data_IF_450595714314
#
_entry.id   IF_450595714314
#
_cell.length_a   1.000
_cell.length_b   1.000
_cell.length_c   1.000
_cell.angle_alpha   90.00
_cell.angle_beta   90.00
_cell.angle_gamma   90.00
#
_symmetry.space_group_name_H-M   'P 1'
#
loop_
_entity.id
_entity.type
_entity.pdbx_description
1 polymer ?
#
# COMPACT_ATOMS: atom_id res chain seq x y z
N UNK A 1 8.61 20.01 -25.50
CA UNK A 1 8.34 18.82 -25.26
C UNK A 1 7.65 18.82 -23.20
N UNK A 2 8.19 19.95 -22.61
CA UNK A 2 8.05 19.96 -21.23
C UNK A 2 6.78 19.82 -20.89
N UNK A 3 5.81 20.75 -21.30
CA UNK A 3 4.48 20.88 -21.56
C UNK A 3 3.92 19.61 -21.70
N UNK A 4 4.10 18.88 -22.20
CA UNK A 4 3.16 17.45 -23.11
C UNK A 4 3.91 16.20 -21.41
N UNK A 5 5.04 16.08 -20.56
CA UNK A 5 5.39 15.74 -19.70
C UNK A 5 4.50 16.24 -18.78
N UNK A 6 3.96 17.40 -18.37
CA UNK A 6 3.43 18.11 -17.19
C UNK A 6 1.72 17.59 -17.23
N UNK A 7 1.46 17.56 -18.45
CA UNK A 7 0.05 17.02 -19.61
C UNK A 7 0.16 15.32 -19.27
N UNK A 8 0.64 14.57 -19.26
CA UNK A 8 0.85 13.43 -18.92
C UNK A 8 0.60 12.84 -17.75
N UNK A 9 1.65 13.47 -16.93
CA UNK A 9 1.96 13.38 -15.36
C UNK A 9 0.46 14.04 -14.25
N UNK A 10 0.04 14.94 -15.10
CA UNK A 10 -1.61 15.37 -14.48
C UNK A 10 -2.40 14.25 -14.86
N UNK A 11 -2.67 14.05 -15.92
CA UNK A 11 -4.16 13.00 -16.41
C UNK A 11 -3.50 11.68 -15.90
N UNK A 12 -2.33 11.19 -15.66
CA UNK A 12 -2.09 9.77 -15.47
C UNK A 12 -2.45 10.02 -13.64
N UNK A 13 -1.71 11.41 -13.10
CA UNK A 13 -2.39 11.14 -11.25
C UNK A 13 -3.47 11.26 -11.32
N UNK A 14 -4.43 12.44 -11.92
CA UNK A 14 -5.93 12.28 -11.77
C UNK A 14 -6.46 10.73 -11.71
N UNK A 15 -6.24 10.23 -13.47
CA UNK A 15 -7.12 9.02 -13.56
C UNK A 15 -7.16 7.83 -12.34
N UNK A 16 -5.61 7.71 -11.51
CA UNK A 16 -5.65 7.27 -10.89
C UNK A 16 -5.68 7.04 -9.34
N UNK A 17 -5.78 8.68 -8.97
CA UNK A 17 -6.03 8.80 -8.09
C UNK A 17 -7.73 8.42 -6.92
N UNK A 18 -8.53 8.24 -8.04
CA UNK A 18 -9.80 7.23 -6.80
C UNK A 18 -8.98 6.05 -6.59
N UNK A 19 -8.45 5.71 -6.96
CA UNK A 19 -7.52 4.31 -6.70
C UNK A 19 -6.27 4.07 -5.53
N UNK A 20 -5.94 5.44 -5.50
CA UNK A 20 -5.03 5.58 -4.77
C UNK A 20 -5.22 5.73 -3.57
N UNK A 21 -6.68 6.65 -3.38
CA UNK A 21 -6.96 6.63 -1.91
C UNK A 21 -7.71 6.29 -1.62
N UNK A 22 -8.71 5.12 -2.12
CA UNK A 22 -8.51 3.72 -1.67
C UNK A 22 -7.69 2.89 -1.20
N UNK A 23 -6.71 2.82 -1.85
CA UNK A 23 -5.94 1.92 -1.11
C UNK A 23 -4.79 2.58 0.31
N UNK A 24 -4.65 4.08 0.10
CA UNK A 24 -4.44 4.58 1.04
C UNK A 24 -5.14 4.15 2.26
N UNK A 25 -6.73 4.56 2.33
CA UNK A 25 -7.20 4.57 3.36
C UNK A 25 -7.58 3.21 3.63
N UNK A 26 -7.52 2.11 2.99
CA UNK A 26 -7.61 0.72 3.53
C UNK A 26 -6.52 0.66 3.93
N UNK A 27 -4.90 0.78 3.58
CA UNK A 27 -3.47 0.54 3.95
C UNK A 27 -3.38 0.91 5.27
N UNK A 28 -3.84 2.25 5.48
CA UNK A 28 -3.78 3.21 6.34
C UNK A 28 -4.45 2.13 7.41
N UNK A 29 -5.86 1.43 7.21
CA UNK A 29 -6.65 0.84 8.33
C UNK A 29 -6.10 -0.62 8.52
N UNK A 30 -5.31 -1.09 7.99
CA UNK A 30 -4.02 -2.26 8.08
C UNK A 30 -3.62 -2.35 8.84
N UNK A 31 -3.03 -0.75 9.11
CA UNK A 31 -1.37 -0.37 9.89
C UNK A 31 -1.93 0.12 11.86
N UNK A 32 -3.35 0.76 11.94
CA UNK A 32 -3.68 0.73 12.77
C UNK A 32 -4.37 -0.34 13.15
N UNK A 33 -4.81 -1.17 12.80
CA UNK A 33 -5.94 -2.84 13.00
C UNK A 33 -4.92 -3.81 13.59
N UNK A 34 -4.61 -3.81 15.50
CA UNK A 34 -3.58 -5.01 15.65
C UNK A 34 -4.33 -6.25 15.63
N UNK A 35 -5.65 -6.85 15.34
CA UNK A 35 -5.99 -7.98 15.36
C UNK A 35 -6.25 -8.34 14.01
N UNK A 36 -5.52 -8.96 13.24
CA UNK A 36 -5.52 -9.37 11.72
C UNK A 36 -5.99 -10.78 11.79
N UNK A 37 -6.24 -11.32 12.91
CA UNK A 37 -6.86 -12.91 13.17
C UNK A 37 -8.34 -12.48 12.22
N UNK A 38 -8.21 -13.40 11.33
CA UNK A 38 -9.38 -13.88 10.17
C UNK A 38 -10.71 -14.50 11.23
N UNK A 39 -10.71 -13.91 11.81
CA UNK A 39 -11.54 -15.37 12.64
C UNK A 39 -13.28 -15.23 12.28
N UNK A 40 -13.83 -16.02 12.95
CA UNK A 40 -15.07 -15.43 13.21
C UNK A 40 -15.62 -14.52 12.98
N UNK A 41 -15.59 -13.51 11.67
CA UNK A 41 -16.58 -12.15 12.06
C UNK A 41 -15.67 -10.94 11.41
N UNK A 42 -14.43 -12.09 10.56
CA UNK A 42 -14.22 -10.66 10.30
C UNK A 42 -14.57 -10.48 8.54
N UNK A 43 -14.74 -9.47 7.67
CA UNK A 43 -15.75 -9.11 6.69
C UNK A 43 -16.77 -8.68 6.94
N UNK A 44 -17.62 -8.15 7.92
CA UNK A 44 -18.58 -7.65 8.29
C UNK A 44 -18.74 -6.07 7.94
N UNK A 45 -18.03 -5.45 8.57
CA UNK A 45 -17.98 -4.06 8.01
C UNK A 45 -17.47 -3.68 6.71
N UNK A 46 -18.21 -2.37 6.26
CA UNK A 46 -17.26 -2.71 4.64
C UNK A 46 -16.24 -2.26 4.44
N UNK A 47 -15.23 -1.19 5.99
CA UNK A 47 -13.92 -1.02 5.65
C UNK A 47 -12.80 -2.58 5.68
N UNK A 48 -13.47 -3.54 6.42
CA UNK A 48 -12.81 -5.03 6.11
C UNK A 48 -12.91 -5.39 4.94
N UNK A 49 -14.21 -5.18 4.28
CA UNK A 49 -13.97 -5.80 2.81
C UNK A 49 -13.75 -5.37 2.24
N UNK A 50 -13.59 -3.98 2.39
CA UNK A 50 -12.57 -2.94 1.07
C UNK A 50 -10.93 -2.99 1.84
N UNK A 51 -10.66 -3.50 2.67
CA UNK A 51 -9.60 -3.84 3.47
C UNK A 51 -9.17 -5.19 2.55
N UNK A 52 -9.65 -5.93 2.10
CA UNK A 52 -9.63 -6.81 2.11
C UNK A 52 -9.42 -7.18 0.49
N UNK A 53 -10.09 -6.51 -0.64
CA UNK A 53 -9.58 -6.28 -2.10
C UNK A 53 -8.58 -5.16 -1.98
N UNK A 54 -8.00 -4.42 -0.97
CA UNK A 54 -6.46 -3.94 -0.70
C UNK A 54 -5.48 -5.31 -0.83
N UNK A 55 -5.82 -5.94 0.02
CA UNK A 55 -4.43 -7.39 0.14
C UNK A 55 -4.75 -8.65 -0.58
N UNK A 56 -5.92 -9.21 -0.23
CA UNK A 56 -5.96 -10.12 -0.62
C UNK A 56 -6.83 -10.21 -2.54
N UNK A 57 -6.87 -9.38 -2.97
CA UNK A 57 -7.58 -8.71 -4.34
C UNK A 57 -8.81 -9.92 -4.70
N UNK A 58 -9.55 -9.98 -3.66
CA UNK A 58 -11.10 -10.55 -4.08
C UNK A 58 -12.05 -9.65 -2.55
N UNK A 59 -13.27 -10.15 -2.94
CA UNK A 59 -14.15 -9.11 -2.62
C UNK A 59 -14.93 -10.75 -1.61
N UNK A 60 -14.66 -10.52 -0.51
CA UNK A 60 -15.41 -11.28 0.74
C UNK A 60 -17.04 -11.08 0.81
N UNK A 61 -17.72 -12.31 0.20
CA UNK A 61 -19.53 -12.06 0.33
C UNK A 61 -19.59 -13.14 1.26
N UNK A 62 -20.83 -13.01 2.12
CA UNK A 62 -21.31 -13.98 2.82
C UNK A 62 -22.49 -15.49 2.13
N UNK A 63 -21.51 -16.38 1.67
CA UNK A 63 -22.10 -17.22 0.90
C UNK A 63 -20.63 -18.43 0.18
N UNK A 64 -21.00 -19.63 -0.29
CA UNK A 64 -20.23 -20.50 -0.60
C UNK A 64 -19.62 -19.95 -2.04
N UNK A 65 -19.60 -18.66 -3.01
CA UNK A 65 -18.95 -18.26 -3.89
C UNK A 65 -18.13 -17.21 -3.36
N UNK A 66 -16.75 -17.67 -4.00
CA UNK A 66 -15.86 -16.79 -3.90
C UNK A 66 -15.48 -15.91 -5.28
N UNK A 67 -15.80 -14.71 -4.95
CA UNK A 67 -15.52 -13.77 -6.32
C UNK A 67 -13.86 -13.92 -6.46
N UNK A 68 -13.75 -14.70 -7.50
CA UNK A 68 -12.30 -14.16 -8.18
C UNK A 68 -12.38 -12.68 -9.23
N UNK A 69 -11.90 -11.57 -8.69
CA UNK A 69 -11.00 -10.50 -8.95
C UNK A 69 -10.62 -10.32 -10.05
N UNK A 70 -10.39 -11.17 -10.74
CA UNK A 70 -9.59 -11.00 -12.08
C UNK A 70 -9.12 -9.75 -12.69
N UNK A 71 -10.49 -8.89 -13.32
CA UNK A 71 -10.58 -7.73 -13.63
C UNK A 71 -9.76 -6.57 -12.66
N UNK A 72 -10.28 -6.84 -11.46
CA UNK A 72 -9.75 -5.82 -10.58
C UNK A 72 -7.88 -5.91 -10.26
N UNK A 73 -7.26 -7.20 -10.34
CA UNK A 73 -6.09 -7.21 -10.50
C UNK A 73 -5.56 -6.65 -11.72
N UNK A 74 -6.09 -7.19 -12.63
CA UNK A 74 -5.61 -6.09 -13.84
C UNK A 74 -5.70 -4.71 -13.85
N UNK A 75 -6.64 -4.20 -13.34
CA UNK A 75 -6.60 -2.50 -12.93
C UNK A 75 -5.31 -2.23 -11.88
N UNK A 76 -5.37 -3.05 -10.84
CA UNK A 76 -4.38 -2.84 -10.32
C UNK A 76 -2.78 -2.68 -10.56
N UNK A 77 -2.50 -3.75 -11.64
CA UNK A 77 -1.63 -3.67 -12.39
C UNK A 77 -1.30 -2.50 -12.59
N UNK A 78 -2.23 -1.85 -13.63
CA UNK A 78 -2.15 -1.15 -14.63
C UNK A 78 -2.22 0.24 -13.45
N UNK A 79 -2.64 -0.01 -12.62
CA UNK A 79 -2.39 1.59 -11.70
C UNK A 79 -0.56 1.77 -11.05
N UNK A 80 -0.49 0.52 -10.68
CA UNK A 80 1.21 0.42 -10.23
C UNK A 80 2.03 0.96 -11.32
N UNK A 81 1.55 0.30 -12.68
CA UNK A 81 2.28 0.67 -13.90
C UNK A 81 2.36 2.62 -14.15
N UNK A 82 1.40 2.94 -13.73
CA UNK A 82 0.69 3.83 -14.12
C UNK A 82 1.44 5.07 -13.25
N UNK A 83 1.43 4.61 -11.85
CA UNK A 83 2.29 5.32 -10.67
C UNK A 83 3.57 5.60 -10.74
N UNK A 84 3.96 4.18 -10.98
CA UNK A 84 5.53 4.60 -11.48
C UNK A 84 5.56 5.30 -12.51
N UNK A 85 5.38 5.20 -13.49
CA UNK A 85 5.01 6.19 -14.61
C UNK A 85 5.28 8.21 -14.34
N UNK A 86 4.04 7.81 -13.39
CA UNK A 86 3.39 9.11 -12.95
C UNK A 86 4.97 10.13 -11.89
N UNK A 87 4.99 8.97 -10.87
CA UNK A 87 6.26 9.14 -9.96
C UNK A 87 7.53 9.29 -10.78
N UNK A 88 8.03 8.45 -11.89
CA UNK A 88 9.50 9.29 -12.68
C UNK A 88 9.07 10.21 -12.97
N UNK A 89 7.78 10.67 -13.91
CA UNK A 89 7.68 11.86 -14.75
C UNK A 89 7.83 12.96 -13.51
N UNK A 90 6.98 12.71 -12.38
CA UNK A 90 7.23 13.96 -11.37
C UNK A 90 8.50 14.29 -10.74
N UNK A 91 9.72 13.32 -10.29
CA UNK A 91 10.95 13.42 -10.34
C UNK A 91 11.78 13.66 -11.35
N UNK A 92 11.94 13.78 -12.63
CA UNK A 92 12.07 14.28 -13.76
C UNK A 92 11.62 15.53 -13.76
N UNK A 93 10.59 15.88 -13.55
CA UNK A 93 10.42 17.14 -13.41
C UNK A 93 11.35 18.45 -12.91
N UNK A 94 10.97 17.93 -11.48
CA UNK A 94 11.55 18.04 -10.08
C UNK A 94 12.92 18.44 -10.48
N UNK A 95 13.93 17.51 -11.23
CA UNK A 95 15.66 18.08 -11.08
C UNK A 95 15.05 18.95 -13.09
N UNK A 96 14.32 18.95 -13.48
CA UNK A 96 14.16 19.91 -14.76
C UNK A 96 14.26 21.20 -14.14
N UNK A 97 13.70 21.72 -13.20
CA UNK A 97 13.19 23.28 -13.11
C UNK A 97 14.08 23.98 -12.31
N UNK A 98 14.78 25.37 -12.96
CA UNK A 98 15.32 25.30 -12.42
C UNK A 98 15.67 26.52 -10.63
N UNK A 99 16.73 26.12 -9.82
CA UNK A 99 16.55 26.34 -8.57
C UNK A 99 16.26 25.78 -7.25
N UNK A 100 15.47 24.73 -7.69
CA UNK A 100 15.31 23.70 -6.39
C UNK A 100 15.48 22.65 -6.94
N UNK A 101 16.50 22.12 -7.49
CA UNK A 101 16.52 20.78 -7.81
C UNK A 101 17.50 19.60 -6.34
N UNK A 102 18.30 20.76 -5.63
CA UNK A 102 18.54 20.60 -4.41
C UNK A 102 17.46 20.25 -3.34
N UNK A 103 16.39 21.12 -3.66
CA UNK A 103 15.18 20.73 -2.48
C UNK A 103 14.53 19.51 -3.15
N UNK A 104 14.22 18.84 -4.26
CA UNK A 104 13.86 17.70 -4.45
C UNK A 104 14.96 16.72 -4.64
N UNK A 105 16.05 16.98 -4.33
CA UNK A 105 17.20 16.01 -4.16
C UNK A 105 16.75 15.12 -2.61
N UNK A 106 16.99 16.30 -1.56
CA UNK A 106 16.20 16.32 0.17
C UNK A 106 14.92 15.64 0.34
N UNK A 107 14.39 15.94 -0.48
CA UNK A 107 13.17 15.33 -0.27
C UNK A 107 13.10 14.05 -0.89
N UNK A 108 13.55 13.36 -1.56
CA UNK A 108 13.80 12.19 -2.30
C UNK A 108 14.70 11.21 -1.21
N UNK A 109 15.56 12.09 -0.37
CA UNK A 109 16.38 11.08 0.16
C UNK A 109 16.14 11.09 1.36
N UNK A 110 15.01 12.69 2.13
CA UNK A 110 14.73 12.35 3.47
C UNK A 110 13.45 11.20 3.33
N UNK A 111 12.48 11.18 2.20
CA UNK A 111 11.77 10.41 1.92
C UNK A 111 12.36 8.69 2.53
N UNK A 112 13.38 8.53 1.73
CA UNK A 112 13.98 6.94 1.91
C UNK A 112 14.61 6.90 3.25
N UNK A 113 15.05 7.83 3.35
CA UNK A 113 16.12 7.43 5.06
C UNK A 113 15.02 7.67 6.15
N UNK A 114 13.68 8.16 6.36
CA UNK A 114 12.87 8.55 8.05
C UNK A 114 12.37 6.80 7.86
N UNK A 115 12.05 6.24 7.18
CA UNK A 115 11.62 4.54 7.51
C UNK A 115 12.83 3.63 7.61
N UNK A 116 13.69 4.14 7.39
CA UNK A 116 15.33 3.15 7.71
C UNK A 116 15.57 3.17 8.92
N UNK A 117 15.62 5.05 9.37
CA UNK A 117 16.12 5.25 10.63
C UNK A 117 15.21 4.97 11.89
N UNK A 118 13.72 5.27 11.20
CA UNK A 118 12.18 4.42 12.41
C UNK A 118 13.47 2.92 12.57
N UNK A 119 12.81 2.01 11.42
CA UNK A 119 13.31 0.42 11.52
C UNK A 119 14.90 0.55 12.29
N UNK A 120 15.91 0.99 12.11
CA UNK A 120 17.12 0.87 12.50
C UNK A 120 17.17 1.01 13.96
N UNK A 121 16.57 2.13 14.57
CA UNK A 121 16.24 2.57 16.15
C UNK A 121 14.93 1.52 16.71
N UNK A 122 13.95 0.81 16.15
CA UNK A 122 13.44 -0.19 16.42
C UNK A 122 14.04 -0.77 17.45
N UNK A 123 13.82 -1.26 18.60
CA UNK A 123 14.16 -2.11 19.65
C UNK A 123 14.10 -3.70 19.16
N UNK A 124 14.78 -4.17 18.53
CA UNK A 124 15.18 -5.60 18.53
C UNK A 124 14.19 -6.69 19.38
N UNK A 125 13.32 -6.79 19.33
CA UNK A 125 12.69 -8.38 19.85
C UNK A 125 13.21 -9.02 19.89
N UNK A 126 14.17 -9.75 20.77
CA UNK A 126 14.54 -10.85 20.82
C UNK A 126 13.66 -12.13 20.12
N UNK A 127 14.03 -13.18 19.99
CA UNK A 127 13.01 -14.66 18.95
C UNK A 127 11.74 -14.64 20.06
N UNK A 128 10.71 -15.15 19.47
CA UNK A 128 9.71 -15.45 20.65
C UNK A 128 10.26 -16.22 21.60
N UNK A 129 9.57 -16.04 22.26
CA UNK A 129 9.62 -16.88 23.54
C UNK A 129 9.06 -18.27 22.75
N UNK A 130 9.98 -19.39 22.98
CA UNK A 130 9.10 -20.66 22.67
C UNK A 130 7.61 -20.96 23.28
N UNK A 131 6.33 -21.38 22.14
CA UNK A 131 5.44 -21.75 22.27
C UNK A 131 5.22 -21.93 23.68
N UNK A 132 3.96 -22.27 24.92
CA UNK A 132 3.95 -22.74 25.43
C UNK A 132 3.67 -24.12 25.20
N UNK A 133 4.86 -25.35 25.40
CA UNK A 133 4.44 -26.63 25.07
C UNK A 133 3.02 -27.10 24.98
N UNK A 134 2.69 -27.62 24.48
CA UNK A 134 1.12 -28.10 24.37
C UNK A 134 1.58 -29.16 25.25
N UNK A 135 0.34 -28.61 26.05
CA UNK A 135 0.04 -29.73 27.41
C UNK A 135 -0.93 -30.80 26.89
N UNK A 136 0.00 -31.53 26.69
CA UNK A 136 -0.02 -33.59 26.46
C UNK A 136 -1.16 -33.95 26.89
N UNK A 137 -2.16 -33.90 26.78
CA UNK A 137 -3.49 -34.60 26.62
C UNK A 137 -3.33 -36.28 26.40
N UNK A 138 -3.10 -36.46 27.46
CA UNK A 138 -3.03 -38.14 27.20
C UNK A 138 -4.28 -38.67 27.82
N UNK A 139 -4.58 -39.69 27.39
CA UNK A 139 -6.12 -39.63 27.33
C UNK A 139 -6.79 -40.25 28.13
#
# INVERSE_FOLDING_TARGET
>A
MKKLLRRLHLYLGVFFAPLLLLFVITGWWQTVTINRNKGLGFGQTVIEKLSTVHIDQYYPVTGTKKYRTDAFKILTIALCIGLILAIVLGIWMGFQTPGHRLGSLIALLLGIAVPVVILALAPHRGPPSPAPAAVSASP
#
